data_IF_425547794923
#
_entry.id   IF_425547794923
#
_cell.length_a   1.000
_cell.length_b   1.000
_cell.length_c   1.000
_cell.angle_alpha   90.00
_cell.angle_beta   90.00
_cell.angle_gamma   90.00
#
_symmetry.space_group_name_H-M   'P 1'
#
loop_
_entity.id
_entity.type
_entity.pdbx_description
1 polymer ?
#
# COMPACT_ATOMS: atom_id res chain seq x y z
N UNK A 1 11.92 -59.87 15.35
CA UNK A 1 12.54 -58.32 15.69
C UNK A 1 12.00 -57.77 14.27
N UNK A 2 11.13 -57.11 14.30
CA UNK A 2 10.64 -56.04 13.22
C UNK A 2 10.74 -54.78 13.35
N UNK A 3 11.97 -54.52 12.58
CA UNK A 3 12.17 -53.43 12.57
C UNK A 3 11.32 -52.22 11.99
N UNK A 4 10.83 -51.29 12.93
CA UNK A 4 9.59 -50.20 11.87
C UNK A 4 10.50 -49.20 11.12
N UNK A 5 10.47 -48.99 10.07
CA UNK A 5 10.83 -48.04 9.51
C UNK A 5 10.20 -46.86 9.22
N UNK A 6 10.75 -45.63 10.11
CA UNK A 6 10.06 -43.99 10.19
C UNK A 6 9.79 -43.36 8.79
N UNK A 7 9.16 -43.41 8.10
CA UNK A 7 9.20 -42.68 6.82
C UNK A 7 9.44 -41.45 6.49
N UNK A 8 10.22 -40.82 6.42
CA UNK A 8 10.65 -39.54 6.15
C UNK A 8 9.28 -38.78 6.14
N UNK A 9 8.81 -37.87 6.88
CA UNK A 9 8.24 -36.77 6.44
C UNK A 9 8.41 -35.74 5.08
N UNK A 10 7.81 -35.99 4.04
CA UNK A 10 7.99 -35.11 2.57
C UNK A 10 7.81 -33.72 3.13
N UNK A 11 8.17 -33.18 3.03
CA UNK A 11 8.31 -31.62 2.85
C UNK A 11 7.95 -31.52 1.79
N UNK A 12 6.58 -31.31 1.78
CA UNK A 12 6.18 -30.62 0.37
C UNK A 12 7.27 -29.61 -0.07
N UNK A 13 7.97 -28.94 -0.47
CA UNK A 13 7.77 -27.40 -1.17
C UNK A 13 6.91 -27.14 -1.80
N UNK A 14 6.46 -25.82 -1.12
CA UNK A 14 5.22 -25.16 -1.56
C UNK A 14 6.36 -24.84 -3.39
N UNK A 15 5.90 -24.88 -4.31
CA UNK A 15 5.67 -24.68 -5.25
C UNK A 15 5.67 -23.07 -5.32
N UNK A 16 7.00 -22.28 -5.43
CA UNK A 16 6.59 -20.90 -5.48
C UNK A 16 6.47 -20.51 -7.31
N UNK A 17 4.94 -19.71 -7.05
CA UNK A 17 5.09 -19.38 -8.79
C UNK A 17 5.81 -18.64 -8.89
N UNK A 18 6.90 -18.84 -9.91
CA UNK A 18 7.34 -17.53 -10.24
C UNK A 18 7.05 -16.08 -11.09
N UNK A 19 6.28 -16.47 -11.41
CA UNK A 19 5.48 -14.91 -12.14
C UNK A 19 4.77 -14.10 -10.50
N UNK A 20 4.64 -14.84 -9.60
CA UNK A 20 3.87 -14.03 -7.95
C UNK A 20 5.63 -13.57 -7.94
N UNK A 21 6.19 -14.38 -7.46
CA UNK A 21 7.91 -14.16 -6.83
C UNK A 21 8.56 -12.45 -7.54
N UNK A 22 7.91 -12.66 -8.71
CA UNK A 22 9.18 -11.37 -9.22
C UNK A 22 8.02 -10.09 -9.38
N UNK A 23 6.91 -10.59 -9.04
CA UNK A 23 5.86 -9.20 -8.64
C UNK A 23 5.69 -8.83 -7.14
N UNK A 24 6.57 -9.90 -5.87
CA UNK A 24 6.06 -9.42 -4.56
C UNK A 24 7.84 -8.78 -4.18
N UNK A 25 8.97 -8.63 -5.82
CA UNK A 25 9.80 -8.26 -5.17
C UNK A 25 9.95 -6.39 -5.12
N UNK A 26 10.60 -6.26 -4.03
CA UNK A 26 10.41 -4.44 -3.23
C UNK A 26 9.23 -4.20 -2.95
N UNK A 27 8.26 -5.25 -2.37
CA UNK A 27 6.98 -4.82 -1.77
C UNK A 27 6.86 -4.06 -0.66
N UNK A 28 5.84 -3.45 -0.27
CA UNK A 28 5.82 -2.45 0.03
C UNK A 28 4.80 -2.70 1.57
N UNK A 29 4.85 -2.16 2.73
CA UNK A 29 4.14 -2.69 3.63
C UNK A 29 3.25 -1.44 4.40
N UNK A 30 1.95 -1.51 4.79
CA UNK A 30 1.52 -0.46 5.70
C UNK A 30 1.93 -0.70 7.50
N UNK A 31 1.89 0.22 8.29
CA UNK A 31 1.48 0.15 9.76
C UNK A 31 0.87 1.22 10.60
N UNK A 32 0.53 1.04 11.20
CA UNK A 32 0.06 1.98 12.45
C UNK A 32 0.86 2.36 13.54
N UNK A 33 1.02 3.45 13.90
CA UNK A 33 1.75 3.75 15.29
C UNK A 33 1.34 2.46 16.23
N UNK A 34 0.54 2.62 16.67
CA UNK A 34 -0.49 1.47 17.54
C UNK A 34 0.19 -0.44 17.37
N UNK A 35 0.17 -0.41 16.28
CA UNK A 35 0.42 -1.90 15.45
C UNK A 35 1.59 -1.99 15.10
N UNK A 36 2.87 -1.02 15.13
CA UNK A 36 3.79 -1.18 15.19
C UNK A 36 4.81 -1.45 16.47
N UNK A 37 3.75 -0.56 17.70
CA UNK A 37 4.39 -0.60 18.83
C UNK A 37 4.12 -2.61 19.69
N UNK A 38 3.26 -2.88 18.91
CA UNK A 38 3.17 -4.67 19.28
C UNK A 38 4.05 -5.35 18.52
N UNK A 39 5.08 -4.90 17.98
CA UNK A 39 6.44 -5.52 17.39
C UNK A 39 7.46 -5.08 18.17
N UNK A 40 8.20 -6.05 18.59
CA UNK A 40 9.05 -5.57 19.14
C UNK A 40 10.44 -5.31 18.48
N UNK A 41 10.98 -6.03 17.13
CA UNK A 41 11.61 -5.49 16.35
C UNK A 41 11.07 -6.37 15.10
N UNK A 42 10.78 -5.02 13.83
CA UNK A 42 10.75 -5.04 12.84
C UNK A 42 11.64 -6.24 11.30
N UNK A 43 13.18 -5.85 11.87
CA UNK A 43 13.91 -6.79 11.33
C UNK A 43 13.85 -8.30 11.32
N UNK A 44 12.98 -8.64 12.14
CA UNK A 44 12.59 -10.03 12.76
C UNK A 44 11.51 -10.58 11.80
N UNK A 45 11.05 -9.80 11.06
CA UNK A 45 9.80 -9.85 10.24
C UNK A 45 9.72 -9.40 8.96
N UNK A 46 10.47 -8.46 8.45
CA UNK A 46 10.79 -7.43 7.24
C UNK A 46 11.92 -8.19 6.63
N UNK A 47 12.09 -7.83 5.28
CA UNK A 47 13.66 -8.10 4.71
C UNK A 47 14.07 -6.55 4.82
N UNK A 48 15.40 -6.39 4.54
CA UNK A 48 16.02 -5.34 5.09
C UNK A 48 15.36 -3.91 3.72
N UNK A 49 15.21 -2.79 3.95
CA UNK A 49 15.35 -1.64 2.78
C UNK A 49 13.82 -2.01 2.60
N UNK A 50 13.04 -2.67 3.43
CA UNK A 50 11.51 -2.50 2.84
C UNK A 50 11.09 -1.30 3.24
N UNK A 51 10.02 -1.12 2.26
CA UNK A 51 9.25 0.30 2.25
C UNK A 51 8.09 -0.02 3.12
N UNK A 52 8.23 0.67 4.70
CA UNK A 52 7.03 1.01 5.66
C UNK A 52 6.13 2.47 5.63
N UNK A 53 4.86 1.83 5.02
CA UNK A 53 4.28 3.40 5.13
C UNK A 53 3.55 3.58 6.40
N UNK A 54 3.80 4.24 6.87
CA UNK A 54 3.19 4.92 8.66
C UNK A 54 1.47 5.67 8.14
N UNK A 55 0.75 4.71 8.04
CA UNK A 55 -0.94 5.05 7.98
C UNK A 55 -1.35 6.06 9.35
N UNK A 56 -1.06 7.84 8.54
CA UNK A 56 -1.70 8.58 9.73
C UNK A 56 -3.70 8.86 9.75
N UNK A 57 -4.03 8.22 10.97
CA UNK A 57 -5.34 8.30 11.48
C UNK A 57 -5.83 9.13 11.99
N UNK A 58 -6.63 9.78 11.91
CA UNK A 58 -7.45 11.25 12.36
C UNK A 58 -7.76 10.47 13.97
N UNK A 59 -6.77 11.94 14.65
CA UNK A 59 -6.81 11.58 16.12
C UNK A 59 -5.48 11.14 16.60
N UNK A 60 -5.12 10.32 15.80
CA UNK A 60 -3.53 10.21 16.21
C UNK A 60 -2.76 11.27 16.15
N UNK A 61 -1.78 11.66 17.46
CA UNK A 61 -1.23 13.10 17.27
C UNK A 61 0.39 12.82 16.31
N UNK A 62 0.68 13.82 15.75
CA UNK A 62 2.12 14.10 14.97
C UNK A 62 3.21 13.35 15.69
N UNK A 63 3.41 13.48 16.85
CA UNK A 63 4.64 13.05 17.95
C UNK A 63 4.76 11.52 18.01
N UNK A 64 3.58 10.81 17.74
CA UNK A 64 3.45 9.20 18.09
C UNK A 64 3.95 8.92 15.96
N UNK A 65 3.29 9.74 15.65
CA UNK A 65 3.73 9.21 13.70
C UNK A 65 5.23 9.59 13.58
N UNK A 66 5.42 10.59 14.20
CA UNK A 66 7.51 11.29 13.75
C UNK A 66 7.90 9.91 14.70
N UNK A 67 7.58 9.42 16.21
CA UNK A 67 7.81 8.56 16.98
C UNK A 67 8.25 7.40 16.28
N UNK A 68 7.02 6.67 15.39
CA UNK A 68 7.38 5.77 14.52
C UNK A 68 8.28 5.37 13.51
N UNK A 69 8.16 6.68 12.71
CA UNK A 69 8.90 7.03 11.64
C UNK A 69 9.98 6.64 11.65
N UNK A 70 10.61 7.60 12.92
CA UNK A 70 11.85 7.51 13.83
C UNK A 70 12.19 6.05 14.02
N UNK A 71 11.91 5.25 15.06
CA UNK A 71 12.10 4.01 15.18
C UNK A 71 12.06 2.62 13.68
N UNK A 72 11.12 2.82 12.98
CA UNK A 72 11.20 2.49 11.36
C UNK A 72 11.93 2.80 10.31
N UNK A 73 12.61 3.80 11.02
CA UNK A 73 14.16 4.23 10.22
C UNK A 73 15.00 3.83 11.10
N UNK A 74 15.35 3.72 12.34
CA UNK A 74 16.46 3.47 12.83
C UNK A 74 16.69 1.52 13.06
N UNK A 75 15.22 1.29 12.85
CA UNK A 75 15.30 -0.28 12.60
C UNK A 75 16.25 -0.51 10.56
N UNK A 76 16.05 0.54 9.82
CA UNK A 76 16.92 0.03 8.34
C UNK A 76 15.86 0.31 7.47
N UNK A 77 14.44 0.27 7.70
CA UNK A 77 13.44 0.67 7.12
C UNK A 77 13.53 1.87 6.13
N UNK A 78 12.85 1.75 4.41
CA UNK A 78 12.39 3.09 3.87
C UNK A 78 11.06 3.57 4.82
N UNK A 79 10.97 4.72 5.18
CA UNK A 79 10.16 5.13 5.41
C UNK A 79 9.04 6.19 4.92
N UNK A 80 7.90 5.81 4.85
CA UNK A 80 6.63 6.98 4.22
C UNK A 80 5.77 6.98 4.98
N UNK A 81 5.53 8.34 5.39
CA UNK A 81 4.36 8.87 6.16
C UNK A 81 3.55 8.91 5.15
N UNK A 82 2.10 8.97 5.75
CA UNK A 82 0.94 9.64 4.96
C UNK A 82 0.91 10.99 5.32
N UNK A 83 0.47 11.90 4.48
CA UNK A 83 -0.16 13.28 4.66
C UNK A 83 -1.19 13.40 4.47
N UNK A 84 -2.25 13.17 5.22
CA UNK A 84 -3.86 13.59 4.61
C UNK A 84 -3.79 14.81 4.64
N UNK A 85 -4.45 15.59 3.75
CA UNK A 85 -4.95 16.74 3.75
C UNK A 85 -6.47 17.65 4.72
N UNK A 86 -7.20 16.70 4.69
CA UNK A 86 -8.49 17.16 5.25
C UNK A 86 -7.68 17.54 6.98
N UNK A 87 -6.55 16.11 7.30
CA UNK A 87 -5.99 16.61 8.87
C UNK A 87 -5.71 17.95 9.46
N UNK A 88 -4.48 18.37 8.06
CA UNK A 88 -3.47 19.44 8.13
C UNK A 88 -4.55 20.82 8.25
N UNK A 89 -4.63 21.78 9.41
CA UNK A 89 -4.83 22.75 9.40
C UNK A 89 -4.41 23.60 8.26
N UNK A 90 -3.49 23.85 7.94
CA UNK A 90 -2.49 25.29 6.98
C UNK A 90 -1.22 25.02 6.66
N UNK A 91 -0.66 25.71 5.91
CA UNK A 91 0.48 25.49 4.94
C UNK A 91 1.64 25.63 6.63
N UNK A 92 1.69 26.34 7.29
CA UNK A 92 2.44 26.69 8.57
C UNK A 92 2.59 24.82 9.19
N UNK A 93 1.50 24.26 9.82
CA UNK A 93 1.40 23.26 10.46
C UNK A 93 1.48 22.23 9.00
N UNK A 94 1.85 22.49 7.76
CA UNK A 94 2.71 20.99 6.79
C UNK A 94 4.16 21.04 6.93
N UNK A 95 4.67 22.23 7.04
CA UNK A 95 6.04 22.37 6.38
C UNK A 95 6.67 22.24 7.83
N UNK A 96 5.73 22.23 9.21
CA UNK A 96 6.53 21.91 10.43
C UNK A 96 6.01 20.52 11.03
N UNK A 97 5.22 19.67 10.17
CA UNK A 97 5.22 18.20 9.98
C UNK A 97 6.28 17.66 9.21
N UNK A 98 6.22 17.77 7.85
CA UNK A 98 8.05 17.98 6.70
C UNK A 98 9.16 18.06 7.74
N UNK A 99 8.88 19.12 8.66
CA UNK A 99 10.49 19.62 9.52
C UNK A 99 10.84 18.36 10.67
N UNK A 100 9.64 18.21 11.20
CA UNK A 100 9.63 16.95 12.49
C UNK A 100 9.60 15.50 11.51
N UNK A 101 9.04 15.31 10.68
CA UNK A 101 9.65 14.00 9.86
C UNK A 101 11.24 13.93 9.34
N UNK A 102 11.89 15.38 8.63
CA UNK A 102 13.20 15.07 8.44
C UNK A 102 14.35 15.51 9.44
N UNK A 103 13.66 16.43 10.50
CA UNK A 103 15.08 15.95 11.34
C UNK A 103 15.14 14.70 12.37
N UNK A 104 13.94 14.19 12.58
CA UNK A 104 14.10 13.40 13.40
C UNK A 104 14.17 11.79 12.74
N UNK A 105 13.74 11.38 11.67
CA UNK A 105 13.39 10.19 10.77
C UNK A 105 14.15 10.43 9.23
N UNK A 106 15.09 11.10 8.70
CA UNK A 106 15.31 11.53 7.80
C UNK A 106 14.51 11.15 7.11
N UNK A 107 13.09 11.68 7.11
CA UNK A 107 11.65 11.18 5.88
C UNK A 107 12.11 12.33 4.78
N UNK A 108 12.03 11.65 3.44
CA UNK A 108 12.91 12.15 2.30
C UNK A 108 11.70 11.88 1.25
N UNK A 109 10.61 10.88 1.40
CA UNK A 109 9.13 10.30 0.83
C UNK A 109 7.89 10.59 1.64
N UNK A 110 7.16 10.19 1.02
CA UNK A 110 5.38 10.63 1.21
C UNK A 110 4.53 10.34 0.38
N UNK A 111 3.33 9.61 1.24
CA UNK A 111 1.78 9.46 0.25
C UNK A 111 1.13 10.36 1.02
N UNK A 112 1.14 11.35 -0.33
CA UNK A 112 -0.36 12.22 -0.06
C UNK A 112 -1.78 11.94 -0.26
N UNK A 113 -2.31 11.81 0.18
CA UNK A 113 -3.75 11.50 0.35
C UNK A 113 -5.14 12.81 0.78
N UNK A 114 -6.35 12.30 0.39
CA UNK A 114 -7.48 13.41 0.77
C UNK A 114 -7.32 13.33 2.65
N UNK A 115 -7.24 11.72 2.78
CA UNK A 115 -8.25 11.53 4.08
C UNK A 115 -9.43 11.05 4.59
N UNK A 116 -9.55 10.21 5.31
CA UNK A 116 -11.05 9.56 5.57
C UNK A 116 -12.19 10.57 5.81
N UNK A 117 -11.50 11.70 6.78
CA UNK A 117 -12.51 12.89 7.39
C UNK A 117 -13.83 13.41 6.29
N UNK A 118 -14.64 13.17 6.33
CA UNK A 118 -15.72 14.15 5.94
C UNK A 118 -15.31 15.73 6.04
N UNK A 119 -15.20 16.48 7.09
CA UNK A 119 -15.16 17.62 6.55
C UNK A 119 -14.01 17.86 6.75
N UNK A 120 -13.09 18.78 5.92
CA UNK A 120 -11.72 19.68 6.61
C UNK A 120 -11.48 20.03 7.73
N UNK A 121 -10.32 19.60 8.70
CA UNK A 121 -9.73 20.59 9.76
C UNK A 121 -9.40 22.04 9.51
N UNK A 122 -9.21 22.27 8.10
CA UNK A 122 -8.18 23.27 7.61
C UNK A 122 -8.78 23.66 6.02
N UNK A 123 -7.46 24.42 5.52
CA UNK A 123 -7.34 24.74 4.89
C UNK A 123 -7.60 23.90 3.33
N UNK A 124 -7.01 22.76 3.51
CA UNK A 124 -6.68 21.48 2.63
C UNK A 124 -7.77 21.00 2.81
N UNK A 125 -8.09 20.22 0.98
CA UNK A 125 -9.36 19.54 1.03
C UNK A 125 -8.91 18.26 0.23
N UNK A 126 -7.48 18.06 -0.38
CA UNK A 126 -7.44 16.95 -1.34
C UNK A 126 -5.86 17.33 -1.41
N UNK A 127 -5.22 15.74 -1.74
CA UNK A 127 -3.77 16.00 -2.09
C UNK A 127 -2.95 16.99 -3.25
N UNK A 128 -4.15 17.64 -3.95
CA UNK A 128 -3.18 18.10 -5.10
C UNK A 128 -3.22 19.52 -4.38
N UNK A 129 -3.73 20.10 -3.69
CA UNK A 129 -3.62 21.23 -3.06
C UNK A 129 -2.44 21.05 -2.20
N UNK A 130 -1.90 19.99 -1.70
CA UNK A 130 -0.89 19.67 -0.78
C UNK A 130 0.54 19.72 -1.36
N UNK A 131 0.25 19.01 -3.02
CA UNK A 131 1.09 19.37 -4.07
C UNK A 131 1.61 21.08 -4.74
N UNK A 132 0.47 21.46 -4.56
CA UNK A 132 0.19 23.20 -5.04
C UNK A 132 1.22 23.98 -4.25
N UNK A 133 1.26 23.67 -3.29
CA UNK A 133 2.02 24.42 -2.05
C UNK A 133 3.49 24.15 -2.27
N UNK A 134 4.26 23.35 -2.88
CA UNK A 134 5.37 22.97 -2.81
C UNK A 134 6.19 22.76 -1.87
N UNK A 135 5.61 22.53 -0.49
CA UNK A 135 6.17 22.21 0.77
C UNK A 135 7.17 20.87 0.86
N UNK A 136 6.64 19.92 -0.05
CA UNK A 136 7.96 18.99 0.15
C UNK A 136 9.29 19.38 -1.44
N UNK A 137 8.62 19.92 -2.45
CA UNK A 137 9.68 20.66 -3.37
C UNK A 137 10.83 21.23 -2.46
N UNK A 138 10.24 22.12 -1.98
CA UNK A 138 11.19 23.32 -1.11
C UNK A 138 12.18 22.28 0.00
N UNK A 139 11.35 21.49 0.97
CA UNK A 139 11.86 20.50 1.80
C UNK A 139 13.08 19.06 0.68
N UNK A 140 12.97 19.01 -0.20
CA UNK A 140 14.18 18.11 -1.47
C UNK A 140 13.37 17.21 -1.11
N UNK A 141 12.10 16.62 -1.20
CA UNK A 141 11.55 15.05 -0.88
C UNK A 141 11.59 14.58 -2.33
N UNK A 142 12.65 12.93 -2.11
CA UNK A 142 12.63 12.66 -3.69
C UNK A 142 11.53 11.84 -4.15
N UNK A 143 10.54 11.28 -3.16
CA UNK A 143 9.44 10.28 -3.78
C UNK A 143 8.06 10.96 -3.25
N UNK A 144 7.25 11.19 -3.92
CA UNK A 144 5.70 11.17 -3.74
C UNK A 144 5.17 10.39 -4.22
N UNK A 145 4.28 9.67 -3.69
CA UNK A 145 3.17 8.61 -3.98
C UNK A 145 1.83 9.17 -3.57
N UNK A 146 0.85 9.36 -4.24
CA UNK A 146 -0.49 9.83 -4.52
C UNK A 146 -1.66 8.64 -4.42
N UNK A 147 -2.43 8.73 -3.82
CA UNK A 147 -4.20 7.97 -4.14
C UNK A 147 -4.56 7.58 -5.35
N UNK A 148 -4.59 6.37 -6.15
CA UNK A 148 -5.48 5.89 -6.70
C UNK A 148 -6.58 4.84 -6.66
N UNK A 149 -7.38 4.96 -7.26
CA UNK A 149 -8.97 4.41 -6.83
C UNK A 149 -9.33 3.83 -7.94
N UNK A 150 -8.93 2.75 -7.70
CA UNK A 150 -9.06 1.25 -9.45
C UNK A 150 -10.80 0.75 -8.97
N UNK A 151 -11.35 1.60 -8.02
CA UNK A 151 -13.16 0.73 -8.14
C UNK A 151 -13.68 2.56 -8.04
N UNK A 152 -13.12 3.73 -8.13
CA UNK A 152 -13.71 4.87 -7.49
C UNK A 152 -13.55 4.84 -6.33
N UNK A 153 -14.36 6.12 -5.98
CA UNK A 153 -14.22 6.48 -4.59
C UNK A 153 -15.85 7.57 -4.75
N UNK A 154 -16.64 7.28 -3.86
CA UNK A 154 -17.67 8.06 -3.72
C UNK A 154 -17.62 9.77 -2.93
N UNK A 155 -16.66 9.74 -2.44
CA UNK A 155 -16.52 11.07 -1.96
C UNK A 155 -15.42 11.85 -2.64
N UNK A 156 -15.16 11.34 -3.82
CA UNK A 156 -14.84 11.88 -4.75
C UNK A 156 -16.18 12.21 -5.98
N UNK A 157 -16.81 11.05 -6.56
CA UNK A 157 -17.21 10.89 -7.80
C UNK A 157 -18.68 10.13 -6.53
N UNK A 158 -19.89 11.00 -5.83
CA UNK A 158 -20.95 10.23 -5.25
C UNK A 158 -21.68 9.90 -6.03
N UNK A 159 -21.71 10.45 -7.72
CA UNK A 159 -23.14 9.84 -8.54
C UNK A 159 -22.27 7.98 -9.01
N UNK A 160 -21.12 7.98 -8.47
CA UNK A 160 -20.28 6.67 -8.99
C UNK A 160 -19.12 6.80 -10.33
N UNK A 161 -19.70 7.74 -10.77
CA UNK A 161 -18.94 7.72 -11.90
C UNK A 161 -16.98 7.97 -11.09
N UNK A 162 -16.33 7.92 -12.61
CA UNK A 162 -14.96 8.59 -12.41
C UNK A 162 -14.11 9.32 -12.62
N UNK A 163 -15.38 10.53 -13.04
CA UNK A 163 -14.84 11.53 -13.50
C UNK A 163 -13.78 12.76 -12.95
N UNK A 164 -14.25 13.12 -11.56
CA UNK A 164 -13.21 13.57 -10.81
C UNK A 164 -11.75 12.67 -10.50
N UNK A 165 -12.28 11.22 -10.18
CA UNK A 165 -10.53 10.88 -9.83
C UNK A 165 -9.98 10.38 -11.19
N UNK A 166 -10.98 10.54 -12.42
CA UNK A 166 -10.00 10.17 -13.74
C UNK A 166 -8.98 11.83 -13.99
N UNK A 167 -9.99 13.02 -13.97
CA UNK A 167 -9.59 14.51 -14.03
C UNK A 167 -7.95 14.61 -12.87
N UNK A 168 -8.73 14.05 -11.56
CA UNK A 168 -7.29 13.95 -10.23
C UNK A 168 -6.22 13.67 -10.94
N UNK A 169 -6.31 12.59 -11.82
CA UNK A 169 -5.04 11.57 -11.59
C UNK A 169 -4.57 12.20 -13.17
N UNK A 170 -5.12 12.47 -14.19
CA UNK A 170 -4.40 13.78 -15.43
C UNK A 170 -3.56 14.76 -14.78
N UNK A 171 -4.32 15.58 -13.77
CA UNK A 171 -3.64 16.77 -13.12
C UNK A 171 -2.22 15.64 -12.76
N UNK A 172 -2.33 14.70 -11.54
CA UNK A 172 -0.86 14.52 -10.97
C UNK A 172 -0.37 14.15 -11.88
N UNK A 173 -0.68 13.22 -13.18
CA UNK A 173 0.43 12.68 -14.03
C UNK A 173 1.06 14.15 -14.73
N UNK A 174 0.41 15.34 -14.77
CA UNK A 174 1.23 16.28 -16.17
C UNK A 174 1.88 17.12 -14.50
N UNK A 175 1.66 17.53 -13.10
CA UNK A 175 2.51 17.63 -12.05
C UNK A 175 3.52 16.68 -11.86
N UNK A 176 3.93 15.44 -12.40
CA UNK A 176 4.72 14.88 -11.91
C UNK A 176 5.80 15.14 -13.19
N UNK A 177 5.76 15.80 -14.44
CA UNK A 177 6.47 16.22 -15.57
C UNK A 177 7.20 17.12 -14.95
N UNK A 178 6.97 17.90 -14.32
CA UNK A 178 7.44 19.08 -13.52
C UNK A 178 8.04 18.90 -11.86
N UNK A 179 7.66 17.77 -11.36
CA UNK A 179 8.14 17.19 -9.80
C UNK A 179 9.71 17.12 -9.94
N UNK A 180 10.60 17.35 -9.47
CA UNK A 180 11.65 16.65 -8.97
C UNK A 180 12.06 15.33 -8.48
N UNK A 181 10.91 14.88 -7.89
CA UNK A 181 10.44 13.92 -7.03
C UNK A 181 9.96 12.82 -8.21
N UNK A 182 10.39 11.31 -7.69
CA UNK A 182 9.89 10.43 -8.32
C UNK A 182 8.49 10.23 -7.91
N UNK A 183 7.65 10.36 -8.87
CA UNK A 183 6.27 10.18 -8.39
C UNK A 183 5.66 8.59 -8.93
N UNK A 184 4.51 8.21 -8.22
CA UNK A 184 3.88 6.86 -8.45
C UNK A 184 2.33 7.01 -7.81
N UNK A 185 1.63 6.53 -8.36
CA UNK A 185 0.30 5.74 -7.56
C UNK A 185 0.26 4.88 -6.58
N UNK A 186 0.25 5.21 -5.41
CA UNK A 186 -1.11 3.94 -4.64
C UNK A 186 -2.14 4.06 -4.63
N UNK A 187 -3.07 2.48 -4.42
CA UNK A 187 -4.31 2.50 -4.08
C UNK A 187 -4.43 2.17 -3.09
N UNK A 188 -5.72 1.78 -2.49
CA UNK A 188 -6.29 0.92 -1.17
C UNK A 188 -6.47 -0.55 -2.02
N UNK A 189 -6.53 -1.44 -0.97
CA UNK A 189 -6.27 -2.31 -1.10
C UNK A 189 -7.83 -2.77 -2.20
N UNK A 190 -7.64 -3.99 -3.03
CA UNK A 190 -8.39 -4.54 -3.82
C UNK A 190 -8.57 -6.40 -3.91
N UNK A 191 -9.44 -6.75 -4.61
CA UNK A 191 -10.01 -7.93 -4.72
C UNK A 191 -10.16 -9.04 -5.89
N UNK A 192 -10.26 -7.87 -6.46
CA UNK A 192 -10.84 -8.26 -8.40
C UNK A 192 -10.19 -7.33 -9.55
N UNK A 193 -8.83 -8.42 -9.92
CA UNK A 193 -7.63 -8.26 -10.60
C UNK A 193 -8.39 -7.66 -11.78
N UNK A 194 -9.16 -8.42 -12.83
CA UNK A 194 -10.03 -7.93 -13.71
C UNK A 194 -10.75 -6.55 -13.86
N UNK A 195 -11.13 -5.59 -12.41
CA UNK A 195 -11.42 -4.40 -12.61
C UNK A 195 -9.81 -3.19 -12.24
N UNK A 196 -8.80 -4.24 -11.90
CA UNK A 196 -8.01 -3.30 -11.44
C UNK A 196 -6.93 -3.86 -13.01
N UNK A 197 -7.16 -4.69 -13.57
CA UNK A 197 -6.65 -4.60 -14.66
C UNK A 197 -6.86 -3.97 -15.71
N UNK A 198 -8.02 -3.58 -15.87
CA UNK A 198 -8.74 -2.64 -16.73
C UNK A 198 -8.88 -1.25 -16.49
N UNK A 199 -8.70 -0.90 -15.37
CA UNK A 199 -8.96 0.66 -14.74
C UNK A 199 -7.41 0.98 -15.26
N UNK A 200 -6.31 0.05 -14.90
CA UNK A 200 -4.63 0.54 -15.19
C UNK A 200 -4.66 0.59 -16.91
N UNK A 201 -4.96 -0.27 -17.26
CA UNK A 201 -4.92 -0.15 -19.30
C UNK A 201 -5.88 1.34 -19.60
N UNK A 202 -7.22 1.78 -18.85
CA UNK A 202 -7.81 2.74 -19.34
C UNK A 202 -6.25 4.07 -18.69
N UNK A 203 -5.91 4.18 -17.36
CA UNK A 203 -4.97 5.10 -17.41
C UNK A 203 -3.61 5.54 -18.47
N UNK A 204 -3.38 4.16 -18.47
CA UNK A 204 -2.42 4.22 -19.91
C UNK A 204 -2.61 4.28 -21.39
N UNK A 205 -3.60 4.16 -21.72
CA UNK A 205 -5.03 4.32 -23.02
C UNK A 205 -4.97 5.93 -22.98
N UNK A 206 -4.97 6.80 -21.44
CA UNK A 206 -5.10 8.34 -21.57
C UNK A 206 -4.06 8.80 -21.22
N UNK A 207 -2.95 8.41 -21.17
CA UNK A 207 -1.29 8.76 -20.89
C UNK A 207 -0.93 8.76 -20.08
N UNK A 208 -1.74 8.27 -19.05
CA UNK A 208 -1.51 8.21 -17.25
C UNK A 208 0.04 7.05 -17.05
N UNK A 209 0.74 7.25 -17.43
CA UNK A 209 2.13 6.42 -16.97
C UNK A 209 2.97 6.72 -16.09
N UNK A 210 2.39 7.19 -14.72
CA UNK A 210 3.28 6.67 -13.15
C UNK A 210 2.61 5.37 -12.96
N UNK A 211 4.16 4.71 -12.61
CA UNK A 211 3.89 3.88 -11.74
C UNK A 211 2.60 3.21 -10.76
N UNK A 212 1.94 2.21 -11.02
CA UNK A 212 1.71 2.02 -10.07
C UNK A 212 2.11 0.94 -9.05
N UNK A 213 1.69 1.62 -7.67
CA UNK A 213 2.30 0.36 -6.57
C UNK A 213 0.69 -0.03 -6.02
N UNK A 214 -0.15 -1.49 -6.17
CA UNK A 214 -1.17 -2.20 -6.19
C UNK A 214 -1.38 -2.48 -4.90
N UNK A 215 -2.76 -1.83 -4.29
CA UNK A 215 -2.86 -2.43 -2.42
C UNK A 215 -3.19 -3.53 -2.55
N UNK A 216 -2.50 -4.31 -1.70
CA UNK A 216 -3.52 -5.63 -1.52
C UNK A 216 -3.40 -5.95 0.07
N UNK A 217 -4.86 -6.58 -0.17
CA UNK A 217 -4.97 -7.64 1.45
C UNK A 217 -4.31 -8.26 1.80
N UNK A 218 -3.39 -8.77 2.63
CA UNK A 218 -2.91 -9.80 3.36
C UNK A 218 -3.89 -10.33 3.76
N UNK A 219 -3.29 -11.79 3.52
CA UNK A 219 -3.80 -13.05 4.40
C UNK A 219 -4.83 -12.57 5.95
N UNK A 220 -5.76 -12.97 5.86
CA UNK A 220 -6.58 -12.70 7.05
C UNK A 220 -8.15 -13.53 6.92
N UNK A 221 -8.75 -13.49 7.95
CA UNK A 221 -9.69 -14.06 7.91
C UNK A 221 -11.16 -13.26 7.27
N UNK A 222 -11.88 -14.18 6.63
CA UNK A 222 -12.57 -12.81 5.71
C UNK A 222 -13.68 -11.99 6.37
N UNK A 223 -13.78 -12.42 7.62
CA UNK A 223 -14.76 -11.05 8.41
C UNK A 223 -14.44 -10.10 8.79
N UNK A 224 -13.11 -10.06 9.08
CA UNK A 224 -12.03 -9.07 9.09
C UNK A 224 -12.12 -8.68 7.63
N UNK A 225 -11.88 -8.74 6.83
CA UNK A 225 -11.43 -7.95 5.06
C UNK A 225 -12.62 -7.77 5.02
N UNK A 226 -14.21 -7.75 5.48
CA UNK A 226 -15.21 -7.52 5.10
C UNK A 226 -15.56 -6.39 5.98
N UNK A 227 -15.35 -6.44 7.14
CA UNK A 227 -14.90 -5.42 8.06
C UNK A 227 -14.21 -3.64 7.34
N UNK A 228 -12.89 -4.33 7.26
CA UNK A 228 -12.06 -3.17 6.48
C UNK A 228 -13.12 -2.45 5.04
N UNK A 229 -13.64 -3.84 4.30
CA UNK A 229 -13.85 -3.15 2.81
C UNK A 229 -14.97 -2.13 3.16
N UNK A 230 -16.02 -2.04 4.54
CA UNK A 230 -17.16 -1.76 4.69
C UNK A 230 -16.32 0.21 5.28
N UNK A 231 -15.02 0.20 5.58
CA UNK A 231 -14.95 0.90 6.74
C UNK A 231 -14.16 2.06 5.35
N UNK A 232 -13.36 1.09 4.46
CA UNK A 232 -12.44 1.64 3.21
C UNK A 232 -13.70 2.29 1.98
N UNK A 233 -14.52 1.74 2.21
CA UNK A 233 -15.49 2.48 1.01
C UNK A 233 -15.64 1.27 -0.05
N UNK A 234 -14.11 0.54 -0.13
CA UNK A 234 -14.11 -0.65 -1.65
C UNK A 234 -15.37 -1.70 -2.06
N UNK A 235 -16.07 -0.71 -2.73
CA UNK A 235 -17.39 -1.36 -3.31
C UNK A 235 -17.54 -2.79 -3.84
N UNK A 236 -16.70 -2.66 -5.01
CA UNK A 236 -15.95 -3.59 -6.03
C UNK A 236 -15.84 -4.91 -5.35
N UNK A 237 -14.75 -4.38 -4.48
CA UNK A 237 -14.06 -5.84 -3.45
C UNK A 237 -14.63 -6.22 -2.37
N UNK A 238 -15.90 -5.63 -1.86
CA UNK A 238 -17.05 -6.01 -1.07
C UNK A 238 -17.75 -7.17 -1.66
N UNK A 239 -18.09 -6.75 -2.94
CA UNK A 239 -19.53 -7.94 -3.53
C UNK A 239 -18.06 -9.14 -4.18
N UNK A 240 -17.09 -8.85 -3.94
CA UNK A 240 -16.01 -10.20 -3.72
C UNK A 240 -15.69 -10.95 -2.75
N UNK A 241 -16.12 -10.91 -1.64
CA UNK A 241 -15.67 -11.32 -0.74
C UNK A 241 -16.98 -11.72 -0.12
N UNK A 242 -18.24 -11.06 -0.32
CA UNK A 242 -19.84 -11.31 0.31
C UNK A 242 -19.75 -12.20 -0.85
N UNK A 243 -19.19 -12.95 -2.07
CA UNK A 243 -19.68 -13.71 -2.78
C UNK A 243 -19.05 -15.18 -2.46
N UNK A 244 -17.93 -14.80 -1.52
CA UNK A 244 -17.03 -16.04 -1.01
C UNK A 244 -17.58 -16.17 0.09
N UNK A 245 -18.11 -15.43 0.90
CA UNK A 245 -18.75 -15.95 2.40
C UNK A 245 -19.97 -16.30 2.62
N UNK A 246 -20.59 -16.95 1.16
CA UNK A 246 -22.01 -17.83 0.69
C UNK A 246 -20.96 -19.23 0.33
N UNK A 247 -19.74 -19.30 0.00
CA UNK A 247 -19.24 -20.47 -0.13
C UNK A 247 -18.52 -20.60 1.75
N UNK A 248 -19.33 -22.32 2.27
CA UNK A 248 -19.17 -22.60 3.28
C UNK A 248 -17.16 -23.17 3.46
N UNK A 249 -16.65 -23.46 2.66
CA UNK A 249 -15.80 -24.38 2.73
C UNK A 249 -14.52 -23.43 2.41
N UNK A 250 -14.90 -22.22 1.79
CA UNK A 250 -13.88 -20.84 1.83
C UNK A 250 -13.89 -19.97 2.75
N UNK A 251 -15.21 -20.00 3.68
CA UNK A 251 -15.40 -19.60 4.88
C UNK A 251 -14.75 -19.68 5.78
N UNK A 252 -14.74 -21.20 5.97
CA UNK A 252 -13.59 -21.33 6.99
C UNK A 252 -12.10 -21.54 7.18
N UNK A 253 -11.37 -21.12 5.02
CA UNK A 253 -10.08 -20.99 5.30
C UNK A 253 -9.53 -19.60 5.42
N UNK A 254 -8.63 -18.94 5.86
CA UNK A 254 -8.52 -17.67 5.76
C UNK A 254 -8.54 -17.22 3.79
N UNK A 255 -8.29 -16.17 3.74
CA UNK A 255 -8.09 -15.16 2.34
C UNK A 255 -6.43 -15.48 2.33
N UNK A 256 -6.21 -15.60 1.13
CA UNK A 256 -5.11 -15.38 0.61
C UNK A 256 -5.03 -14.54 -0.59
N UNK A 257 -3.83 -13.72 -1.35
CA UNK A 257 -4.04 -12.97 -2.54
C UNK A 257 -3.55 -13.42 -3.22
N UNK A 258 -3.09 -14.96 -3.56
CA UNK A 258 -2.16 -15.48 -4.61
C UNK A 258 -3.11 -15.57 -6.08
N UNK A 259 -4.79 -15.94 -6.16
CA UNK A 259 -5.70 -15.65 -7.32
C UNK A 259 -4.87 -14.26 -7.75
N UNK A 260 -5.27 -13.25 -7.07
CA UNK A 260 -5.32 -12.07 -7.17
C UNK A 260 -4.08 -11.61 -7.83
N UNK A 261 -2.96 -11.76 -7.00
CA UNK A 261 -1.52 -11.43 -7.81
C UNK A 261 -1.45 -12.33 -9.24
N UNK A 262 -1.65 -13.22 -9.15
CA UNK A 262 -1.10 -15.01 -10.43
C UNK A 262 -1.68 -14.04 -11.28
N UNK A 263 -3.19 -13.52 -11.33
CA UNK A 263 -3.84 -12.75 -12.34
C UNK A 263 -3.38 -11.13 -12.73
N UNK A 264 -2.90 -10.62 -12.07
CA UNK A 264 -1.79 -9.39 -12.29
C UNK A 264 -0.68 -10.02 -12.99
N UNK A 265 0.12 -10.49 -12.52
CA UNK A 265 1.32 -11.08 -13.40
C UNK A 265 0.92 -11.80 -14.41
N UNK A 266 0.31 -12.55 -14.52
CA UNK A 266 -0.46 -12.91 -15.72
C UNK A 266 -0.56 -12.04 -16.65
N UNK A 267 -1.02 -11.46 -16.63
CA UNK A 267 -1.41 -9.59 -17.54
C UNK A 267 -0.02 -9.33 -17.70
N UNK A 268 0.87 -8.46 -16.84
CA UNK A 268 2.31 -8.25 -16.68
C UNK A 268 3.10 -8.56 -17.78
N UNK A 269 2.99 -10.31 -17.70
CA UNK A 269 3.41 -11.20 -18.68
C UNK A 269 3.48 -10.80 -19.96
N UNK A 270 2.06 -10.74 -20.41
CA UNK A 270 1.52 -10.91 -21.68
C UNK A 270 1.69 -9.08 -22.15
N UNK A 271 1.90 -8.02 -21.26
CA UNK A 271 2.09 -7.00 -21.71
C UNK A 271 2.93 -6.32 -20.46
N UNK A 272 4.34 -6.03 -20.84
CA UNK A 272 5.39 -5.82 -20.13
C UNK A 272 5.15 -4.23 -19.96
N UNK A 273 4.31 -3.53 -20.63
CA UNK A 273 4.61 -1.72 -20.82
C UNK A 273 3.08 -1.68 -19.28
N UNK A 274 2.91 -2.91 -18.29
CA UNK A 274 1.96 -2.29 -17.74
C UNK A 274 2.23 -1.97 -16.33
N UNK A 275 1.70 -0.74 -16.20
CA UNK A 275 2.12 0.08 -15.05
C UNK A 275 2.09 -0.46 -13.85
N UNK A 276 1.01 -1.30 -13.53
CA UNK A 276 1.61 -1.94 -12.01
C UNK A 276 2.60 -2.42 -12.02
N UNK A 277 3.62 -1.80 -11.27
CA UNK A 277 5.01 -2.03 -10.83
C UNK A 277 5.33 -2.42 -9.97
N UNK A 278 4.85 -2.51 -8.33
CA UNK A 278 4.57 -3.17 -7.15
C UNK A 278 3.64 -3.48 -6.11
N UNK A 279 3.94 -4.37 -5.31
CA UNK A 279 2.90 -4.41 -4.43
C UNK A 279 3.05 -3.77 -3.19
N UNK A 280 1.69 -3.19 -2.89
CA UNK A 280 1.78 -2.65 -1.19
C UNK A 280 0.71 -3.69 -0.45
N UNK A 281 1.08 -3.97 0.65
CA UNK A 281 0.42 -4.65 1.21
C UNK A 281 0.03 -3.98 2.41
N UNK A 282 -1.17 -4.01 2.65
CA UNK A 282 -2.39 -3.29 3.94
C UNK A 282 -2.74 -5.37 4.62
N UNK A 283 -1.44 -5.26 6.06
CA UNK A 283 -1.94 -6.15 6.58
C UNK A 283 -2.28 -6.87 7.63
N UNK A 284 -4.09 -6.49 6.97
CA UNK A 284 -5.27 -6.79 7.80
C UNK A 284 -5.25 -8.05 8.97
N UNK A 285 -4.48 -8.97 8.61
CA UNK A 285 -4.67 -9.89 9.43
C UNK A 285 -3.66 -10.28 10.07
N UNK A 286 -2.73 -8.99 10.44
CA UNK A 286 -1.68 -9.25 11.02
C UNK A 286 0.21 -9.10 10.49
N UNK A 287 0.92 -8.17 10.38
CA UNK A 287 1.63 -7.69 9.94
C UNK A 287 2.95 -9.24 9.84
N UNK A 288 2.97 -9.77 11.35
CA UNK A 288 3.47 -11.27 11.37
C UNK A 288 3.02 -12.44 10.36
N UNK A 289 1.69 -12.65 9.53
CA UNK A 289 0.69 -13.33 8.82
C UNK A 289 1.01 -12.94 8.09
N UNK A 290 1.10 -11.49 7.57
CA UNK A 290 1.41 -11.13 5.91
C UNK A 290 2.67 -11.08 5.75
N UNK A 291 3.71 -11.06 6.37
CA UNK A 291 5.40 -10.95 6.07
C UNK A 291 5.33 -12.32 5.73
N UNK A 292 5.23 -13.48 6.70
CA UNK A 292 5.29 -15.11 6.09
C UNK A 292 5.04 -15.36 5.08
N UNK A 293 3.56 -15.20 4.68
CA UNK A 293 3.04 -15.21 3.55
C UNK A 293 3.76 -15.08 2.13
N UNK A 294 3.93 -13.55 2.42
CA UNK A 294 5.34 -12.98 1.35
C UNK A 294 6.63 -13.33 1.28
N UNK A 295 7.13 -13.47 1.91
CA UNK A 295 8.46 -14.16 2.47
C UNK A 295 8.25 -15.75 1.94
N UNK A 296 7.47 -16.38 1.84
CA UNK A 296 7.04 -18.27 1.46
C UNK A 296 6.87 -17.82 0.21
N UNK A 297 6.16 -16.70 -0.66
CA UNK A 297 5.99 -16.63 -2.13
C UNK A 297 6.95 -16.09 -2.37
N UNK A 298 7.85 -15.85 -2.27
CA UNK A 298 9.20 -15.19 -2.86
C UNK A 298 9.71 -13.34 -2.14
N UNK A 299 8.85 -13.20 -1.81
CA UNK A 299 8.77 -11.71 -1.26
C UNK A 299 10.05 -10.66 -0.77
N UNK A 300 10.98 -10.04 -1.24
CA UNK A 300 12.21 -9.98 -1.14
C UNK A 300 12.08 -8.18 -1.36
N UNK A 301 13.38 -7.60 -0.27
CA UNK A 301 13.79 -6.73 -0.90
C UNK A 301 14.97 -6.45 -2.00
N UNK A 302 15.09 -5.04 -2.53
CA UNK A 302 16.71 -4.85 -3.40
C UNK A 302 17.00 -4.26 -2.86
N UNK A 303 17.15 -3.30 -1.71
CA UNK A 303 18.40 -3.85 -0.97
C UNK A 303 19.25 -5.04 -0.18
N UNK A 304 20.39 -5.40 -0.60
CA UNK A 304 20.98 -6.50 0.57
C UNK A 304 21.06 -5.84 1.51
N UNK A 305 20.97 -6.50 2.26
CA UNK A 305 21.05 -6.60 3.76
C UNK A 305 22.98 -6.25 3.69
N UNK A 306 23.43 -5.42 4.31
CA UNK A 306 24.86 -5.09 4.10
C UNK A 306 24.88 -5.41 5.43
N UNK A 307 25.99 -6.90 5.34
CA UNK A 307 26.36 -7.25 6.33
C UNK A 307 27.09 -5.94 7.13
N UNK A 308 26.84 -5.25 8.26
CA UNK A 308 28.19 -4.75 9.18
C UNK A 308 28.04 -5.61 10.39
#
# INVERSE_FOLDING_TARGET
MALLNFGSKDTTSVEINPQIETFLKDFSIEVMPRTAEKIEDLRDLLPGGTRVYVAHIEGTPIQEMVATAKRVAAEGFDVMPHFPARIIKDETTLRNWIAMYQGEAGVDQALLLAGGVTKPHGDYECSMQLLESNAFGDAGFKRLHVAGHPEGNKDIDPDGSMTNVDAALRWKQAFSETSNADMAIATQFCFEAKSVISWADTLATNGITLPIHIGVAGPAKLQTLIKFSIACGVGASLRVLQRRSKDLTKLLLPFTPDEFLAELAAHKTKKPEFNISHVHFFPLGGIKTNTKWTIENGGSSAVPVSQS
#
